data_IF_518819517638
#
_entry.id   IF_518819517638
#
_cell.length_a   1.000
_cell.length_b   1.000
_cell.length_c   1.000
_cell.angle_alpha   90.00
_cell.angle_beta   90.00
_cell.angle_gamma   90.00
#
_symmetry.space_group_name_H-M   'P 1'
#
loop_
_entity.id
_entity.type
_entity.pdbx_description
1 polymer ?
#
# COMPACT_ATOMS: atom_id res chain seq x y z
N UNK A 1 -1.48 18.51 -14.76
CA UNK A 1 -2.43 17.54 -14.77
C UNK A 1 -1.60 16.15 -14.51
N UNK A 2 -1.55 15.70 -13.82
CA UNK A 2 -0.36 14.49 -13.74
C UNK A 2 -1.65 13.22 -14.31
N UNK A 3 -0.32 12.41 -15.39
CA UNK A 3 -0.88 11.51 -16.17
C UNK A 3 -1.38 10.21 -14.88
N UNK A 4 -2.58 9.88 -14.87
CA UNK A 4 -3.01 8.90 -13.99
C UNK A 4 -2.20 7.47 -14.76
N UNK A 5 -1.51 6.83 -13.37
CA UNK A 5 -0.60 5.48 -13.53
C UNK A 5 -1.00 4.32 -12.99
N UNK A 6 -0.83 3.15 -14.37
CA UNK A 6 -1.28 1.50 -14.15
C UNK A 6 -0.46 1.66 -12.55
N UNK A 7 -1.28 1.21 -12.11
CA UNK A 7 -1.19 0.16 -10.50
C UNK A 7 -1.46 -1.03 -10.82
N UNK A 8 -0.43 -1.74 -9.99
CA UNK A 8 -0.41 -3.40 -10.01
C UNK A 8 0.28 -3.90 -8.70
N UNK A 9 -0.38 -4.91 -8.59
CA UNK A 9 0.36 -5.57 -7.31
C UNK A 9 0.95 -6.88 -7.24
N UNK A 10 1.91 -6.66 -6.93
CA UNK A 10 3.58 -8.14 -6.27
C UNK A 10 2.18 -8.96 -5.82
N UNK A 11 2.32 -10.80 -6.25
CA UNK A 11 1.96 -11.30 -5.25
C UNK A 11 2.07 -11.47 -3.76
N UNK A 12 3.30 -10.69 -3.30
CA UNK A 12 4.24 -10.94 -1.86
C UNK A 12 3.57 -10.03 -1.34
N UNK A 13 3.15 -9.05 -1.91
CA UNK A 13 1.97 -7.96 -0.76
C UNK A 13 0.74 -8.49 0.27
N UNK A 14 0.32 -9.70 -0.74
CA UNK A 14 -0.80 -10.49 -0.03
C UNK A 14 -0.23 -10.74 1.01
N UNK A 15 0.74 -11.83 0.18
CA UNK A 15 1.66 -12.91 1.27
C UNK A 15 1.69 -12.44 2.85
N UNK A 16 2.57 -10.91 2.72
CA UNK A 16 2.94 -9.91 3.57
C UNK A 16 1.66 -9.54 4.50
N UNK A 17 0.50 -8.97 3.68
CA UNK A 17 -1.09 -8.80 4.08
C UNK A 17 -0.97 -9.51 5.00
N UNK A 18 -1.89 -11.18 4.51
CA UNK A 18 -2.13 -12.52 5.65
C UNK A 18 -0.90 -12.39 6.80
N UNK A 19 0.15 -12.15 6.30
CA UNK A 19 1.13 -11.90 7.76
C UNK A 19 0.50 -11.11 9.21
N UNK A 20 0.51 -10.14 8.28
CA UNK A 20 0.21 -8.61 9.02
C UNK A 20 -1.49 -8.92 9.79
N UNK A 21 -2.43 -9.40 9.52
CA UNK A 21 -3.93 -9.24 9.31
C UNK A 21 -4.44 -10.33 9.84
N UNK A 22 -5.21 -10.80 10.36
CA UNK A 22 -6.08 -11.99 10.85
C UNK A 22 -7.31 -12.53 9.08
N UNK A 23 -7.68 -13.59 9.52
CA UNK A 23 -8.32 -13.22 7.37
C UNK A 23 -9.83 -12.90 7.94
N UNK A 24 -10.00 -13.02 9.20
CA UNK A 24 -11.87 -12.44 9.97
C UNK A 24 -11.49 -11.11 11.35
N UNK A 25 -12.19 -10.64 11.20
CA UNK A 25 -11.93 -9.81 12.83
C UNK A 25 -12.34 -10.62 13.63
N UNK A 26 -11.54 -10.16 14.81
CA UNK A 26 -11.39 -10.81 15.41
C UNK A 26 -11.93 -9.88 17.10
N UNK A 27 -12.23 -10.49 18.18
CA UNK A 27 -12.67 -10.04 19.25
C UNK A 27 -12.50 -8.57 19.59
N UNK A 28 -11.24 -8.37 19.58
CA UNK A 28 -9.99 -7.21 19.66
C UNK A 28 -10.67 -6.01 18.84
N UNK A 29 -11.49 -6.35 18.00
CA UNK A 29 -11.54 -5.46 16.99
C UNK A 29 -10.70 -4.82 15.74
N UNK A 30 -9.54 -5.92 15.93
CA UNK A 30 -8.44 -5.95 14.80
C UNK A 30 -8.96 -5.87 13.49
N UNK A 31 -8.73 -5.11 12.88
CA UNK A 31 -9.29 -5.02 11.35
C UNK A 31 -8.86 -6.67 10.43
N UNK A 32 -9.38 -7.63 9.75
CA UNK A 32 -9.36 -7.98 8.91
C UNK A 32 -8.27 -8.11 7.66
N UNK A 33 -7.82 -8.81 7.17
CA UNK A 33 -7.42 -8.60 5.38
C UNK A 33 -8.78 -8.25 4.48
N UNK A 34 -9.72 -8.72 4.98
CA UNK A 34 -10.79 -8.04 3.90
C UNK A 34 -11.33 -6.95 4.33
N UNK A 35 -11.17 -6.28 5.54
CA UNK A 35 -11.25 -4.99 5.75
C UNK A 35 -10.17 -4.03 5.19
N UNK A 36 -8.94 -4.38 5.24
CA UNK A 36 -7.87 -3.64 5.35
C UNK A 36 -7.80 -3.47 3.44
N UNK A 37 -8.56 -4.29 2.87
CA UNK A 37 -8.06 -4.14 0.76
C UNK A 37 -9.34 -3.62 0.45
N UNK A 38 -10.55 -3.48 1.14
CA UNK A 38 -12.07 -2.69 0.94
C UNK A 38 -11.66 -1.67 1.72
N UNK A 39 -11.51 -0.95 2.64
CA UNK A 39 -11.38 0.35 3.15
C UNK A 39 -10.20 0.96 3.16
N UNK A 40 -8.64 0.49 3.07
CA UNK A 40 -7.99 1.10 3.18
C UNK A 40 -6.89 1.21 1.67
N UNK A 41 -6.76 -0.05 0.88
CA UNK A 41 -6.01 -0.54 -0.17
C UNK A 41 -6.44 -0.06 -1.62
N UNK A 42 -8.27 0.20 -2.07
CA UNK A 42 -8.29 1.06 -2.57
C UNK A 42 -8.16 2.85 -2.40
N UNK A 43 -8.06 3.12 -1.39
CA UNK A 43 -7.79 5.25 -1.57
C UNK A 43 -6.19 4.94 -1.71
N UNK A 44 -5.27 4.07 -1.49
CA UNK A 44 -4.24 3.69 -1.01
C UNK A 44 -3.65 3.78 -2.87
N UNK A 45 -4.35 2.97 -3.60
CA UNK A 45 -4.30 2.80 -5.18
C UNK A 45 -4.45 4.09 -5.73
N UNK A 46 -5.17 4.61 -5.34
CA UNK A 46 -6.28 5.63 -6.06
C UNK A 46 -5.19 7.07 -5.85
N UNK A 47 -4.84 7.40 -4.55
CA UNK A 47 -3.53 8.23 -4.32
C UNK A 47 -2.33 7.60 -5.11
N UNK A 48 -1.84 7.07 -5.14
CA UNK A 48 -0.54 6.71 -5.37
C UNK A 48 -0.31 6.92 -7.31
N UNK A 49 -1.95 6.04 -7.95
CA UNK A 49 -2.03 6.20 -9.23
C UNK A 49 -2.31 7.63 -9.98
N UNK A 50 -3.04 8.58 -9.26
CA UNK A 50 -2.48 9.85 -9.43
C UNK A 50 -1.37 10.93 -9.19
N UNK A 51 -0.67 10.64 -7.97
CA UNK A 51 -0.32 11.96 -7.29
C UNK A 51 1.39 11.31 -7.16
N UNK A 52 1.33 10.17 -7.86
CA UNK A 52 2.62 9.24 -7.36
C UNK A 52 4.20 10.01 -6.83
N UNK A 53 4.76 11.20 -7.35
CA UNK A 53 5.65 12.36 -7.79
C UNK A 53 5.64 12.94 -6.38
N UNK A 54 4.48 13.62 -5.92
CA UNK A 54 3.81 14.28 -4.90
C UNK A 54 3.87 13.61 -3.46
N UNK A 55 3.25 12.38 -3.56
CA UNK A 55 3.04 11.28 -2.37
C UNK A 55 4.06 10.25 -1.78
N UNK A 56 5.32 9.64 -2.83
CA UNK A 56 5.93 8.79 -2.70
C UNK A 56 7.33 9.66 -2.72
N UNK A 57 7.59 9.04 -1.44
CA UNK A 57 9.07 9.60 -0.62
C UNK A 57 10.02 7.99 -1.60
N UNK A 58 11.43 8.59 -1.82
CA UNK A 58 12.87 8.21 -2.29
C UNK A 58 13.10 7.56 -1.26
N UNK A 59 13.64 6.06 -0.68
CA UNK A 59 14.23 5.94 0.46
C UNK A 59 15.76 5.73 0.42
N UNK A 60 16.56 6.55 0.70
CA UNK A 60 18.10 6.66 0.46
C UNK A 60 18.71 5.19 0.29
N UNK A 61 19.56 4.86 -0.93
CA UNK A 61 20.39 3.67 -1.05
C UNK A 61 19.88 2.85 -1.65
N UNK A 62 17.95 2.65 -1.62
CA UNK A 62 17.27 2.18 -2.05
C UNK A 62 16.57 2.11 -3.71
N UNK A 63 16.54 1.10 -4.69
CA UNK A 63 15.25 1.37 -5.70
C UNK A 63 14.03 1.63 -5.41
N UNK A 64 13.46 0.94 -3.90
CA UNK A 64 11.89 0.68 -3.70
C UNK A 64 11.89 2.51 -3.14
N UNK A 65 10.47 2.58 -3.77
CA UNK A 65 10.51 3.78 -2.72
C UNK A 65 8.50 3.55 -1.65
N UNK A 66 8.45 4.52 -1.35
CA UNK A 66 7.49 4.34 0.20
C UNK A 66 6.74 5.56 -0.13
N UNK A 67 5.15 5.61 0.01
CA UNK A 67 3.83 6.08 0.53
C UNK A 67 4.18 5.52 2.38
N UNK A 68 4.30 6.84 2.98
CA UNK A 68 3.55 6.83 4.53
C UNK A 68 2.30 7.25 4.21
N UNK A 69 1.04 6.82 4.76
CA UNK A 69 -0.39 7.29 5.07
C UNK A 69 -0.62 6.84 6.21
N UNK A 70 -1.72 7.38 6.87
CA UNK A 70 -2.90 6.84 7.60
C UNK A 70 -4.36 6.30 7.15
N UNK A 71 -4.63 5.39 7.89
CA UNK A 71 -6.41 5.33 7.05
C UNK A 71 -7.05 5.18 7.97
N UNK A 72 -8.71 4.65 7.49
CA UNK A 72 -9.56 4.83 8.26
C UNK A 72 -9.57 4.19 9.84
N UNK A 73 -9.23 2.60 9.39
CA UNK A 73 -8.63 1.34 10.27
C UNK A 73 -7.17 1.88 11.15
N UNK A 74 -6.87 1.47 10.61
CA UNK A 74 -4.80 1.91 10.68
C UNK A 74 -4.77 3.07 10.92
N UNK A 75 -3.64 3.44 11.90
CA UNK A 75 -3.03 4.44 12.36
C UNK A 75 -1.99 5.18 11.12
N UNK A 76 -0.96 4.30 10.85
CA UNK A 76 -0.42 4.23 10.23
C UNK A 76 0.24 2.78 9.33
N UNK A 77 0.18 3.01 8.09
CA UNK A 77 0.57 2.14 6.49
C UNK A 77 2.23 2.88 5.85
N UNK A 78 2.82 1.84 5.70
CA UNK A 78 3.77 1.89 4.83
C UNK A 78 3.83 1.52 3.90
N UNK A 79 3.45 1.54 2.48
CA UNK A 79 3.54 0.91 1.48
C UNK A 79 4.48 1.35 0.29
N UNK A 80 5.18 0.03 -0.05
CA UNK A 80 6.77 -0.07 -0.89
C UNK A 80 6.20 -0.33 -2.26
N UNK A 81 6.56 0.91 -2.89
CA UNK A 81 6.40 0.57 -4.25
C UNK A 81 7.98 0.67 -5.07
N UNK A 82 8.00 -0.21 -6.79
CA UNK A 82 8.89 -0.02 -7.54
C UNK A 82 7.87 0.66 -8.59
N UNK A 83 8.94 1.59 -9.71
CA UNK A 83 8.22 1.62 -10.61
C UNK A 83 8.65 1.03 -12.28
N UNK A 84 7.93 0.52 -12.93
CA UNK A 84 8.65 -0.52 -13.78
C UNK A 84 9.29 0.28 -14.92
N UNK A 85 9.71 -0.42 -15.66
CA UNK A 85 10.08 -0.10 -17.32
C UNK A 85 9.38 0.48 -17.90
N UNK A 86 8.30 -0.01 -17.90
CA UNK A 86 7.17 0.74 -18.55
C UNK A 86 5.90 1.62 -18.00
N UNK A 87 6.47 2.23 -16.76
CA UNK A 87 5.83 2.91 -16.15
C UNK A 87 4.77 3.28 -15.01
N UNK A 88 4.75 1.90 -15.09
CA UNK A 88 3.29 1.05 -14.32
C UNK A 88 4.01 0.70 -12.58
N UNK A 89 3.38 1.18 -11.39
CA UNK A 89 3.83 1.69 -9.90
C UNK A 89 3.27 -0.20 -9.83
N UNK A 90 4.64 -0.67 -9.08
CA UNK A 90 4.02 -1.93 -8.36
C UNK A 90 4.32 -2.00 -7.16
N UNK A 91 2.86 -2.24 -6.21
CA UNK A 91 3.23 -2.64 -4.52
C UNK A 91 3.46 -3.78 -4.73
N UNK A 92 4.28 -4.04 -3.99
CA UNK A 92 5.07 -5.41 -3.67
C UNK A 92 5.63 -5.90 -2.17
N UNK A 93 5.28 -4.24 -0.72
CA UNK A 93 5.33 -4.72 0.31
C UNK A 93 4.40 -3.30 1.25
N UNK A 94 4.09 -4.51 2.25
CA UNK A 94 4.05 -3.32 3.27
C UNK A 94 4.33 -3.06 4.56
N UNK A 95 3.99 -2.17 5.72
CA UNK A 95 3.52 -2.14 6.64
C UNK A 95 2.92 -1.52 7.46
N UNK A 96 2.32 -2.27 8.49
CA UNK A 96 1.16 -1.43 9.52
C UNK A 96 1.66 -1.32 11.06
N UNK A 97 1.66 -0.11 11.56
CA UNK A 97 1.61 -0.09 12.78
C UNK A 97 0.41 -0.16 14.10
N UNK A 98 0.62 -1.08 14.83
CA UNK A 98 -0.20 -2.34 15.36
C UNK A 98 -0.55 -1.38 16.76
#
# INVERSE_FOLDING_TARGET
>A
MSTRRHVVMHPAFFDRLDELLPPERSADATPSTADFILHELTSIIETIANDYEAVITAIPGETARVLVTTGILMTAIAVYVNLTPTGAIELYWLEIER
#
